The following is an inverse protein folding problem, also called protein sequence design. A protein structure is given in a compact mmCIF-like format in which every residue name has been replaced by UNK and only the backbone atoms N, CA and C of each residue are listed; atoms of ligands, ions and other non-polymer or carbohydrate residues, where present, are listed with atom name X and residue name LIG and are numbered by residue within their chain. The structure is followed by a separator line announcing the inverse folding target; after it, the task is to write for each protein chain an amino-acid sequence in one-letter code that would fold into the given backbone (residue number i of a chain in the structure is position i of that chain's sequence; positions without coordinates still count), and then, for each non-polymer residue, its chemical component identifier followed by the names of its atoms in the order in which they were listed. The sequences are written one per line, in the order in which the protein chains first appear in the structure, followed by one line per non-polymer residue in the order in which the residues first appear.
data_IF_396425199535
#
_entry.id   IF_396425199535
#
_cell.length_a   1.000
_cell.length_b   1.000
_cell.length_c   1.000
_cell.angle_alpha   90.00
_cell.angle_beta   90.00
_cell.angle_gamma   90.00
#
_symmetry.space_group_name_H-M   'P 1'
#
loop_
_entity.id
_entity.type
_entity.pdbx_description
1 polymer ?
#
# COMPACT_ATOMS: atom_id res chain seq x y z
N UNK A 1 5.30 -0.47 81.62
CA UNK A 1 5.93 0.61 81.21
C UNK A 1 5.86 0.27 79.84
N UNK A 2 4.94 1.11 79.10
CA UNK A 2 4.74 1.02 77.69
C UNK A 2 5.79 1.00 76.94
N UNK A 3 5.33 0.40 75.87
CA UNK A 3 6.24 -0.20 75.02
C UNK A 3 6.19 1.16 73.87
N UNK A 4 7.12 1.90 74.10
CA UNK A 4 6.97 3.43 72.92
C UNK A 4 7.51 3.03 72.04
N UNK A 5 6.37 2.17 70.87
CA UNK A 5 5.96 2.29 69.60
C UNK A 5 6.83 2.99 68.87
N UNK A 6 7.92 3.51 68.69
CA UNK A 6 8.74 4.46 67.73
C UNK A 6 8.48 4.01 66.62
N UNK A 7 7.44 4.52 65.69
CA UNK A 7 7.64 3.44 64.95
C UNK A 7 8.70 4.07 63.48
N UNK A 8 10.08 2.99 63.41
CA UNK A 8 10.84 3.50 62.97
C UNK A 8 10.30 3.98 61.32
N UNK A 9 10.41 5.01 61.17
CA UNK A 9 10.69 5.59 59.71
C UNK A 9 11.84 5.06 58.50
N UNK A 10 11.26 4.28 57.51
CA UNK A 10 12.17 3.89 56.87
C UNK A 10 13.07 4.93 55.63
N UNK A 11 14.18 4.89 56.24
CA UNK A 11 14.69 5.77 55.04
C UNK A 11 14.98 5.53 53.91
N UNK A 12 14.37 5.86 52.72
CA UNK A 12 14.86 6.03 51.64
C UNK A 12 16.22 6.23 50.91
N UNK A 13 17.00 5.76 50.63
CA UNK A 13 18.64 5.87 50.41
C UNK A 13 18.43 6.79 48.81
N UNK A 14 19.18 7.40 48.42
CA UNK A 14 19.18 8.05 47.09
C UNK A 14 19.21 6.65 45.99
N UNK A 15 20.40 6.52 46.66
CA UNK A 15 21.05 4.78 45.79
C UNK A 15 20.08 3.53 45.39
N UNK A 16 18.77 3.53 46.33
CA UNK A 16 17.82 2.75 46.08
C UNK A 16 17.00 3.46 45.20
N UNK A 17 16.88 4.94 45.02
CA UNK A 17 16.62 5.38 43.58
C UNK A 17 16.96 4.89 42.46
N UNK A 18 18.27 5.56 42.51
CA UNK A 18 19.17 4.94 41.21
C UNK A 18 19.72 3.63 40.92
N UNK A 19 19.42 2.67 41.55
CA UNK A 19 19.22 0.94 41.13
C UNK A 19 18.13 1.24 40.63
N UNK A 20 16.63 1.55 41.21
CA UNK A 20 15.59 1.37 40.64
C UNK A 20 15.53 2.54 39.15
N UNK A 21 16.04 3.16 38.89
CA UNK A 21 16.32 4.08 37.50
C UNK A 21 17.31 3.20 36.43
N UNK A 22 17.93 2.48 37.17
CA UNK A 22 19.08 2.03 35.84
C UNK A 22 18.72 0.33 35.79
N UNK A 23 17.85 -0.14 36.27
CA UNK A 23 16.70 -1.26 36.27
C UNK A 23 15.85 -0.73 35.17
N UNK A 24 14.96 0.14 35.26
CA UNK A 24 13.62 0.37 34.80
C UNK A 24 14.65 0.72 32.68
N UNK A 25 15.68 1.14 33.09
CA UNK A 25 16.43 1.86 31.54
C UNK A 25 17.05 0.32 30.99
N UNK A 26 17.28 -0.80 31.82
CA UNK A 26 17.52 -1.87 31.41
C UNK A 26 16.50 -2.70 31.32
N UNK A 27 15.16 -2.61 31.49
CA UNK A 27 14.11 -2.90 30.93
C UNK A 27 13.72 -2.02 29.62
N UNK A 28 13.70 -1.59 29.52
CA UNK A 28 13.24 -0.41 28.21
C UNK A 28 13.95 -1.13 27.42
N UNK A 29 15.60 -1.15 27.56
CA UNK A 29 16.35 -1.49 26.33
C UNK A 29 16.13 -3.25 26.60
N UNK A 30 15.96 -3.74 26.82
CA UNK A 30 14.80 -5.25 26.63
C UNK A 30 14.02 -5.31 25.99
N UNK A 31 13.26 -4.32 25.86
CA UNK A 31 11.72 -4.26 25.32
C UNK A 31 12.65 -3.06 24.10
N UNK A 32 13.23 -2.53 23.81
CA UNK A 32 13.77 -2.27 22.38
C UNK A 32 14.13 -2.69 21.50
N UNK A 33 15.20 -3.55 22.57
CA UNK A 33 16.23 -4.34 21.98
C UNK A 33 15.71 -5.83 21.42
N UNK A 34 14.17 -6.11 21.80
CA UNK A 34 14.05 -7.28 20.97
C UNK A 34 13.82 -6.88 19.32
N UNK A 35 14.39 -7.03 18.73
CA UNK A 35 14.65 -6.98 17.58
C UNK A 35 13.58 -8.16 16.93
N UNK A 36 12.12 -6.94 16.37
CA UNK A 36 10.95 -7.68 15.85
C UNK A 36 11.75 -8.28 14.68
N UNK A 37 11.19 -9.67 15.11
CA UNK A 37 11.55 -10.49 13.80
C UNK A 37 10.09 -9.94 12.10
N UNK A 38 11.46 -9.87 11.32
CA UNK A 38 11.00 -9.21 10.23
C UNK A 38 11.01 -10.24 8.94
N UNK A 39 9.65 -10.84 8.43
CA UNK A 39 9.65 -11.58 6.84
C UNK A 39 9.03 -10.55 5.90
N UNK A 40 9.77 -11.52 4.88
CA UNK A 40 9.48 -10.84 3.53
C UNK A 40 8.12 -11.50 3.04
N UNK A 41 7.61 -10.19 3.04
CA UNK A 41 6.12 -9.95 2.12
C UNK A 41 5.48 -10.08 0.61
N UNK A 42 4.82 -10.68 -0.30
CA UNK A 42 4.56 -10.83 -1.32
C UNK A 42 3.70 -10.67 -1.38
N UNK A 43 3.42 -8.73 -2.62
CA UNK A 43 2.35 -8.08 -2.58
C UNK A 43 1.60 -8.94 -3.49
N UNK A 44 0.30 -9.27 -3.73
CA UNK A 44 -0.91 -10.19 -4.31
C UNK A 44 -1.14 -9.26 -5.60
N UNK A 45 -0.95 -7.90 -5.70
CA UNK A 45 -1.18 -7.52 -6.46
C UNK A 45 -0.01 -6.83 -7.82
N UNK A 46 0.81 -6.43 -7.62
CA UNK A 46 2.13 -6.45 -8.10
C UNK A 46 3.13 -7.34 -8.05
N UNK A 47 3.53 -8.08 -7.33
CA UNK A 47 4.96 -8.94 -6.90
C UNK A 47 5.86 -8.09 -6.32
N UNK A 48 5.98 -7.18 -5.89
CA UNK A 48 6.79 -6.37 -5.38
C UNK A 48 6.96 -6.94 -3.83
N UNK A 49 8.01 -7.11 -3.15
CA UNK A 49 8.45 -7.97 -1.88
C UNK A 49 9.11 -6.96 -1.28
N UNK A 50 8.11 -6.32 0.48
CA UNK A 50 8.62 -5.40 1.45
C UNK A 50 9.10 -6.39 2.70
N UNK A 51 10.06 -5.77 3.20
CA UNK A 51 10.05 -6.59 4.79
C UNK A 51 8.99 -5.86 5.89
N UNK A 52 8.54 -6.77 6.20
CA UNK A 52 7.27 -6.47 7.48
C UNK A 52 7.54 -7.41 8.67
N UNK A 53 7.00 -6.73 9.79
CA UNK A 53 6.50 -7.77 10.96
C UNK A 53 5.52 -8.60 10.66
N UNK A 54 5.75 -9.32 11.33
CA UNK A 54 4.36 -10.34 11.51
C UNK A 54 3.49 -10.00 11.81
N UNK A 55 3.62 -8.94 12.68
CA UNK A 55 1.69 -8.39 13.23
C UNK A 55 1.20 -7.45 11.77
N UNK A 56 2.43 -6.42 11.51
CA UNK A 56 1.78 -5.57 10.30
C UNK A 56 0.97 -6.54 8.81
N UNK A 57 1.80 -7.98 8.91
CA UNK A 57 1.23 -8.61 7.68
C UNK A 57 0.43 -8.92 7.89
N UNK A 58 -0.48 -9.35 9.09
CA UNK A 58 -1.52 -10.08 9.42
C UNK A 58 -2.75 -8.72 9.50
N UNK A 59 -1.99 -7.15 9.80
CA UNK A 59 -2.87 -5.94 10.25
C UNK A 59 -3.77 -5.74 8.40
N UNK A 60 -2.96 -6.25 8.00
CA UNK A 60 -2.63 -6.02 6.21
C UNK A 60 -3.90 -6.82 5.99
N UNK A 61 -3.55 -8.17 5.93
CA UNK A 61 -4.05 -9.22 5.21
C UNK A 61 -6.07 -9.28 5.93
N UNK A 62 -5.89 -8.99 7.45
CA UNK A 62 -7.33 -8.56 7.39
C UNK A 62 -8.23 -7.46 6.87
N UNK A 63 -7.71 -6.39 6.31
CA UNK A 63 -8.01 -5.31 5.56
C UNK A 63 -8.11 -5.69 3.89
N UNK A 64 -7.39 -6.65 3.47
CA UNK A 64 -7.60 -6.64 1.96
C UNK A 64 -7.94 -8.20 1.81
N UNK A 65 -8.93 -8.44 2.38
CA UNK A 65 -9.73 -10.19 2.01
C UNK A 65 -8.80 -10.97 1.91
N UNK A 66 -7.89 -10.95 3.21
CA UNK A 66 -6.71 -12.23 3.40
C UNK A 66 -5.57 -12.02 2.88
N UNK A 67 -5.25 -10.86 1.65
CA UNK A 67 -4.21 -10.76 0.89
C UNK A 67 -3.03 -9.72 1.48
N UNK A 68 -2.00 -9.82 1.42
CA UNK A 68 -0.83 -8.80 1.58
C UNK A 68 -0.80 -8.11 -0.24
N UNK A 69 -1.10 -6.88 0.68
CA UNK A 69 -0.89 -5.49 -0.54
C UNK A 69 0.12 -4.48 0.28
N UNK A 70 1.52 -4.76 -0.56
CA UNK A 70 2.37 -3.28 -0.49
C UNK A 70 1.69 -2.09 -0.30
N UNK A 71 2.27 -1.15 0.47
CA UNK A 71 2.19 0.27 0.38
C UNK A 71 1.03 0.99 -0.69
N UNK A 72 1.78 1.10 -1.54
CA UNK A 72 1.72 1.80 -2.79
C UNK A 72 0.24 1.37 -3.42
N UNK A 73 0.20 -0.05 -3.30
CA UNK A 73 -1.04 -0.85 -4.22
C UNK A 73 -2.61 -0.63 -3.37
N UNK A 74 -1.73 -0.32 -2.25
CA UNK A 74 -3.05 -0.28 -0.98
C UNK A 74 -4.02 1.06 -0.95
N UNK A 75 -2.92 1.86 -1.10
CA UNK A 75 -3.50 3.50 -1.29
C UNK A 75 -4.34 3.08 -2.70
N UNK A 76 -3.73 2.64 -3.78
CA UNK A 76 -4.62 2.55 -5.15
C UNK A 76 -6.43 1.59 -5.07
N UNK A 77 -5.92 1.26 -4.27
CA UNK A 77 -7.17 0.39 -3.89
C UNK A 77 -8.08 0.86 -3.22
N UNK A 78 -7.56 1.37 -2.39
CA UNK A 78 -8.49 2.06 -0.99
C UNK A 78 -9.12 3.69 -1.55
N UNK A 79 -8.30 4.27 -2.74
CA UNK A 79 -8.84 5.62 -3.23
C UNK A 79 -9.90 5.01 -4.40
N UNK A 80 -9.92 3.46 -5.00
CA UNK A 80 -11.12 3.11 -5.74
C UNK A 80 -12.45 2.88 -4.91
N UNK A 81 -12.48 2.01 -3.67
CA UNK A 81 -13.01 2.11 -2.77
C UNK A 81 -13.85 2.93 -2.41
N UNK A 82 -13.11 3.99 -1.79
CA UNK A 82 -13.58 5.45 -1.71
C UNK A 82 -14.09 6.17 -2.62
N UNK A 83 -13.76 6.63 -3.70
CA UNK A 83 -14.35 7.10 -4.91
C UNK A 83 -15.91 6.39 -4.82
N UNK A 84 -16.15 4.92 -5.29
CA UNK A 84 -17.41 4.31 -5.28
C UNK A 84 -17.58 3.22 -4.15
N UNK A 85 -18.00 4.01 -3.74
CA UNK A 85 -18.92 2.99 -2.29
C UNK A 85 -19.20 1.85 -2.81
N UNK A 86 -20.01 1.76 -3.65
CA UNK A 86 -20.53 0.60 -4.48
C UNK A 86 -20.07 -0.51 -4.43
N UNK A 87 -18.13 -0.49 -4.87
CA UNK A 87 -17.46 -1.28 -5.27
C UNK A 87 -17.33 -2.11 -4.24
N UNK A 88 -17.22 -3.61 -4.22
CA UNK A 88 -16.85 -4.28 -3.15
C UNK A 88 -15.26 -4.66 -2.82
N UNK A 89 -14.65 -4.25 -2.11
CA UNK A 89 -12.75 -4.23 -1.56
C UNK A 89 -12.40 -5.12 -2.23
N UNK A 90 -12.72 -6.67 -2.68
CA UNK A 90 -12.75 -7.23 -3.42
C UNK A 90 -12.63 -7.59 -4.71
N UNK A 91 -13.58 -6.85 -5.21
CA UNK A 91 -13.51 -6.17 -6.87
C UNK A 91 -12.23 -5.27 -7.20
N UNK A 92 -12.38 -4.41 -6.14
CA UNK A 92 -11.56 -3.09 -6.55
C UNK A 92 -9.69 -3.84 -6.52
N UNK A 93 -9.57 -5.05 -5.17
CA UNK A 93 -8.42 -6.05 -5.36
C UNK A 93 -8.43 -6.20 -6.62
N UNK A 94 -9.00 -6.81 -7.11
CA UNK A 94 -8.97 -8.17 -8.09
C UNK A 94 -8.85 -7.51 -9.37
N UNK A 95 -9.50 -6.07 -9.65
CA UNK A 95 -9.29 -5.24 -10.88
C UNK A 95 -7.68 -4.63 -10.65
N UNK A 96 -7.56 -4.43 -9.88
CA UNK A 96 -5.94 -3.50 -9.42
C UNK A 96 -4.72 -4.85 -9.64
N UNK A 97 -5.39 -5.64 -9.13
CA UNK A 97 -4.08 -6.76 -9.56
C UNK A 97 -3.98 -7.26 -10.82
N UNK A 98 -5.11 -7.28 -11.76
CA UNK A 98 -5.36 -7.39 -13.19
C UNK A 98 -4.16 -6.32 -13.84
N UNK A 99 -4.67 -5.10 -13.48
CA UNK A 99 -4.10 -4.08 -13.90
C UNK A 99 -2.35 -3.83 -13.85
N UNK A 100 -2.45 -4.77 -12.14
CA UNK A 100 -0.41 -4.71 -12.15
C UNK A 100 -0.21 -5.79 -13.23
N UNK A 101 -0.93 -6.74 -13.24
CA UNK A 101 -0.23 -8.36 -13.76
C UNK A 101 0.08 -7.80 -15.61
N UNK A 102 -1.11 -7.06 -15.80
CA UNK A 102 -0.78 -6.74 -17.53
C UNK A 102 0.50 -5.34 -17.70
N UNK A 103 0.16 -4.94 -16.81
CA UNK A 103 1.66 -3.88 -16.37
C UNK A 103 3.23 -4.86 -16.49
N UNK A 104 3.02 -5.61 -15.38
CA UNK A 104 4.30 -6.21 -15.50
C UNK A 104 4.72 -7.05 -16.36
N UNK A 105 3.54 -7.84 -17.22
CA UNK A 105 3.65 -8.59 -18.18
C UNK A 105 4.02 -7.68 -19.82
N UNK A 106 3.97 -6.51 -19.50
CA UNK A 106 3.96 -5.49 -20.89
C UNK A 106 4.74 -4.19 -20.84
N UNK A 107 4.67 -3.52 -20.00
CA UNK A 107 5.24 -2.21 -19.75
C UNK A 107 6.70 -2.35 -19.07
N UNK A 108 6.50 -3.39 -18.15
CA UNK A 108 7.80 -3.51 -16.84
C UNK A 108 8.25 -4.45 -17.55
N UNK A 109 8.34 -5.51 -18.40
CA UNK A 109 9.24 -6.57 -18.96
C UNK A 109 9.96 -5.93 -19.83
N UNK A 110 8.84 -5.17 -21.29
CA UNK A 110 9.80 -4.36 -22.37
C UNK A 110 9.29 -2.55 -22.40
N UNK A 111 9.52 -1.78 -21.88
CA UNK A 111 9.64 -0.99 -21.55
C UNK A 111 9.04 0.19 -23.21
N UNK A 112 10.66 -0.34 -23.73
CA UNK A 112 10.77 0.62 -25.12
C UNK A 112 9.59 -0.06 -26.01
N UNK A 113 9.21 -1.31 -26.27
CA UNK A 113 8.22 -1.80 -26.96
C UNK A 113 6.73 -1.61 -26.52
N UNK A 114 6.78 -1.28 -24.99
CA UNK A 114 5.27 -0.30 -24.78
C UNK A 114 5.24 0.33 -24.96
N UNK A 115 6.13 1.43 -24.99
CA UNK A 115 6.28 3.06 -25.32
C UNK A 115 6.07 3.20 -27.13
N UNK A 116 6.59 2.00 -28.04
CA UNK A 116 6.24 2.39 -29.06
C UNK A 116 4.82 1.98 -29.62
N UNK A 117 4.67 0.72 -29.08
CA UNK A 117 2.78 0.31 -29.26
C UNK A 117 2.03 1.46 -29.20
N UNK A 118 2.25 1.90 -27.78
CA UNK A 118 1.35 3.32 -27.45
C UNK A 118 1.47 4.39 -28.49
N UNK A 119 3.03 4.75 -29.03
CA UNK A 119 2.79 5.57 -30.29
C UNK A 119 2.08 5.28 -31.20
N UNK A 120 2.61 4.12 -32.07
CA UNK A 120 1.81 3.24 -33.15
C UNK A 120 0.14 3.41 -32.90
N UNK A 121 -0.01 3.09 -31.46
CA UNK A 121 -1.80 3.43 -31.44
C UNK A 121 -2.63 5.04 -31.51
N UNK A 122 -1.89 5.76 -30.74
CA UNK A 122 -1.88 6.92 -31.11
C UNK A 122 -1.76 7.77 -32.33
N UNK A 123 -0.77 7.74 -33.27
CA UNK A 123 -0.89 7.54 -34.57
C UNK A 123 -2.03 6.75 -35.63
N UNK A 124 -2.38 6.01 -35.29
CA UNK A 124 -3.54 5.19 -35.92
C UNK A 124 -4.89 5.84 -35.66
N UNK A 125 -5.30 5.99 -34.09
CA UNK A 125 -6.37 7.09 -33.73
C UNK A 125 -6.34 8.01 -34.56
N UNK A 126 -5.65 8.62 -34.40
CA UNK A 126 -5.18 10.28 -35.26
C UNK A 126 -5.73 10.03 -36.61
N UNK A 127 -5.23 8.97 -37.02
CA UNK A 127 -5.19 8.74 -38.80
C UNK A 127 -7.43 8.52 -39.04
N UNK A 128 -7.33 7.48 -38.21
CA UNK A 128 -8.64 6.85 -38.37
C UNK A 128 -9.78 8.41 -37.60
N UNK A 129 -9.71 8.92 -36.49
CA UNK A 129 -10.38 10.53 -36.51
C UNK A 129 -10.17 11.27 -37.82
N UNK A 130 -9.21 11.51 -38.92
CA UNK A 130 -9.17 12.53 -39.91
C UNK A 130 -10.00 11.82 -40.96
N UNK A 131 -9.93 9.96 -40.91
CA UNK A 131 -10.97 9.78 -42.09
C UNK A 131 -12.36 9.66 -42.03
N UNK A 132 -12.68 9.58 -40.31
CA UNK A 132 -14.29 10.17 -39.70
C UNK A 132 -14.92 11.12 -40.08
N UNK A 133 -13.88 12.46 -39.58
CA UNK A 133 -13.94 13.68 -40.36
C UNK A 133 -13.90 14.16 -41.36
N UNK A 134 -13.31 13.02 -42.74
CA UNK A 134 -13.35 13.37 -44.06
C UNK A 134 -14.52 12.47 -44.91
N UNK A 135 -15.28 11.44 -43.89
CA UNK A 135 -16.37 10.86 -44.60
C UNK A 135 -17.78 11.71 -44.38
N UNK A 136 -17.55 12.36 -43.10
CA UNK A 136 -18.36 13.47 -42.25
C UNK A 136 -19.06 14.23 -43.33
N UNK A 137 -17.63 15.08 -43.90
CA UNK A 137 -17.62 16.48 -44.43
C UNK A 137 -18.04 16.12 -46.26
N UNK A 138 -17.79 14.68 -46.55
CA UNK A 138 -18.23 14.18 -47.68
C UNK A 138 -19.55 13.99 -47.75
N UNK A 139 -20.42 13.45 -47.11
CA UNK A 139 -21.56 13.13 -46.48
C UNK A 139 -22.39 14.92 -46.52
N UNK A 140 -21.79 15.62 -46.07
CA UNK A 140 -22.90 17.10 -45.74
C UNK A 140 -22.68 18.20 -47.52
N UNK A 141 -21.68 17.11 -48.45
CA UNK A 141 -21.86 17.54 -49.52
C UNK A 141 -22.81 17.10 -50.79
N UNK A 142 -23.17 15.63 -49.85
CA UNK A 142 -24.05 14.95 -51.26
C UNK A 142 -25.54 15.76 -50.63
N UNK A 143 -25.79 16.31 -49.52
CA UNK A 143 -27.40 16.49 -49.33
C UNK A 143 -27.87 17.55 -49.75
N UNK A 144 -26.67 18.59 -50.51
CA UNK A 144 -27.34 19.59 -51.28
C UNK A 144 -28.00 19.44 -52.50
N UNK A 145 -28.82 18.71 -52.56
CA UNK A 145 -29.31 19.05 -53.76
C UNK A 145 -31.24 19.46 -53.27
N UNK A 146 -32.24 19.91 -53.94
CA UNK A 146 -33.20 20.19 -53.62
C UNK A 146 -34.49 19.51 -54.61
#
# INVERSE_FOLDING_TARGET
MEQNQQKLRNAVSDVSKEIGRYYNELELEKKLGAIEEVEQAECQCCGMKEDCTTVYITEVQECYCGKWVCGLCSEVVKERVGRSPKVAMQDALNSHRDFCQEYNATTRLNPQLSLTLSMREIAKRSLENRKSVLSITKLSRAISYP
#
